data_IF_289543264283
#
_entry.id   IF_289543264283
#
_cell.length_a   1.000
_cell.length_b   1.000
_cell.length_c   1.000
_cell.angle_alpha   90.00
_cell.angle_beta   90.00
_cell.angle_gamma   90.00
#
_symmetry.space_group_name_H-M   'P 1'
#
loop_
_entity.id
_entity.type
_entity.pdbx_description
1 polymer ?
#
# COMPACT_ATOMS: atom_id res chain seq x y z
N UNK A 1 -26.80 -3.04 13.87
CA UNK A 1 -27.24 -1.96 13.91
C UNK A 1 -28.27 -1.45 12.90
N UNK A 2 -29.36 -0.96 13.32
CA UNK A 2 -30.12 -0.95 12.51
C UNK A 2 -30.33 0.37 11.25
N UNK A 3 -30.60 0.29 10.12
CA UNK A 3 -30.91 1.58 9.14
C UNK A 3 -32.09 2.27 9.14
N UNK A 4 -31.60 3.54 9.54
CA UNK A 4 -32.96 4.93 9.59
C UNK A 4 -33.81 4.01 8.66
N UNK A 5 -35.15 4.17 9.75
CA UNK A 5 -36.57 3.96 8.54
C UNK A 5 -37.27 5.13 7.81
N UNK A 6 -36.31 6.62 8.15
CA UNK A 6 -36.66 7.97 7.27
C UNK A 6 -34.96 8.56 7.26
N UNK A 7 -35.21 9.58 5.89
CA UNK A 7 -34.03 10.22 5.85
C UNK A 7 -32.42 9.56 5.29
N UNK A 8 -31.99 10.02 4.73
CA UNK A 8 -30.69 9.49 4.05
C UNK A 8 -29.62 9.45 5.41
N UNK A 9 -29.28 7.62 5.09
CA UNK A 9 -28.41 7.39 6.32
C UNK A 9 -26.80 7.63 6.21
N UNK A 10 -25.72 8.20 7.45
CA UNK A 10 -24.77 7.75 7.55
C UNK A 10 -24.03 6.62 7.06
N UNK A 11 -22.27 7.24 6.66
CA UNK A 11 -21.88 6.26 6.03
C UNK A 11 -21.65 5.01 7.18
N UNK A 12 -21.40 5.64 7.88
CA UNK A 12 -20.91 4.10 9.12
C UNK A 12 -22.57 3.30 9.54
N UNK A 13 -23.32 4.01 9.05
CA UNK A 13 -24.70 3.12 9.45
C UNK A 13 -24.71 1.90 8.38
N UNK A 14 -24.48 2.14 7.09
CA UNK A 14 -24.94 1.14 5.88
C UNK A 14 -23.46 0.95 6.24
N UNK A 15 -22.46 0.78 6.36
CA UNK A 15 -21.33 0.01 6.72
C UNK A 15 -21.72 -1.22 7.91
N UNK A 16 -22.28 -0.47 9.22
CA UNK A 16 -22.61 -1.10 10.21
C UNK A 16 -23.93 -2.17 10.03
N UNK A 17 -24.72 -1.31 8.83
CA UNK A 17 -26.08 -2.72 8.50
C UNK A 17 -25.42 -3.56 7.86
N UNK A 18 -24.45 -3.77 6.80
CA UNK A 18 -23.58 -4.23 5.96
C UNK A 18 -23.15 -5.42 7.04
N UNK A 19 -22.42 -5.20 7.61
CA UNK A 19 -21.84 -5.96 8.67
C UNK A 19 -22.85 -6.98 9.40
N UNK A 20 -23.85 -6.75 9.91
CA UNK A 20 -25.09 -7.24 10.05
C UNK A 20 -25.88 -7.70 9.07
N UNK A 21 -25.66 -8.01 7.96
CA UNK A 21 -25.92 -9.19 7.29
C UNK A 21 -25.49 -10.58 6.52
N UNK A 22 -23.58 -10.49 7.60
CA UNK A 22 -23.21 -11.62 7.51
C UNK A 22 -23.76 -12.68 7.97
N UNK A 23 -23.89 -13.57 6.77
CA UNK A 23 -24.57 -15.11 7.49
C UNK A 23 -25.77 -15.33 6.41
N UNK A 24 -26.74 -14.02 6.29
CA UNK A 24 -27.92 -13.84 5.51
C UNK A 24 -27.51 -12.70 4.44
N UNK A 25 -28.81 -12.47 3.67
CA UNK A 25 -28.43 -11.75 2.37
C UNK A 25 -29.85 -10.84 1.71
N UNK A 26 -29.72 -9.78 1.16
CA UNK A 26 -31.17 -9.21 0.52
C UNK A 26 -31.32 -9.71 -0.97
N UNK A 27 -31.93 -9.51 -1.69
CA UNK A 27 -32.60 -10.00 -2.77
C UNK A 27 -33.66 -8.92 -3.19
N UNK A 28 -32.81 -8.21 -4.10
CA UNK A 28 -33.72 -6.56 -4.31
C UNK A 28 -34.83 -6.74 -5.86
N UNK A 29 -33.88 -7.73 -6.64
CA UNK A 29 -34.72 -7.83 -8.00
C UNK A 29 -35.94 -8.99 -7.97
N UNK A 30 -35.57 -9.62 -6.87
CA UNK A 30 -36.11 -11.29 -7.02
C UNK A 30 -35.32 -12.49 -7.98
N UNK A 31 -34.69 -12.07 -8.86
CA UNK A 31 -34.05 -13.06 -9.63
C UNK A 31 -32.20 -13.32 -8.86
N UNK A 32 -32.51 -14.65 -9.55
CA UNK A 32 -31.25 -15.14 -9.12
C UNK A 32 -30.45 -14.73 -7.65
N UNK A 33 -31.79 -14.75 -6.50
CA UNK A 33 -31.54 -14.80 -5.16
C UNK A 33 -30.19 -13.83 -4.33
N UNK A 34 -29.49 -14.28 -3.92
CA UNK A 34 -28.68 -12.96 -3.16
C UNK A 34 -27.36 -12.76 -4.23
N UNK A 35 -27.79 -12.05 -5.32
CA UNK A 35 -26.51 -11.70 -5.74
C UNK A 35 -25.40 -10.58 -5.50
N UNK A 36 -23.95 -10.26 -5.58
CA UNK A 36 -23.41 -9.10 -5.30
C UNK A 36 -24.06 -7.32 -5.24
N UNK A 37 -24.53 -7.31 -6.64
CA UNK A 37 -25.41 -6.52 -6.88
C UNK A 37 -26.47 -5.85 -6.26
N UNK A 38 -27.22 -6.92 -5.39
CA UNK A 38 -28.15 -6.81 -4.63
C UNK A 38 -27.81 -5.88 -3.36
N UNK A 39 -26.93 -5.92 -2.66
CA UNK A 39 -26.50 -5.58 -1.76
C UNK A 39 -26.55 -3.47 -2.09
N UNK A 40 -25.79 -3.04 -2.25
CA UNK A 40 -25.51 -1.90 -2.60
C UNK A 40 -26.75 -0.92 -3.13
N UNK A 41 -27.52 -1.91 -4.14
CA UNK A 41 -28.96 -1.99 -4.87
C UNK A 41 -30.22 -1.70 -3.99
N UNK A 42 -30.30 -2.22 -2.81
CA UNK A 42 -31.05 -2.38 -1.91
C UNK A 42 -31.17 -1.27 -1.05
N UNK A 43 -29.61 -0.19 -0.49
CA UNK A 43 -29.29 0.69 -0.33
C UNK A 43 -29.82 2.31 -1.31
N UNK A 44 -29.57 2.00 -2.39
CA UNK A 44 -29.47 2.81 -3.65
C UNK A 44 -31.24 3.34 -3.53
N UNK A 45 -32.32 1.66 -3.67
CA UNK A 45 -33.95 1.76 -3.77
C UNK A 45 -33.93 2.65 -2.60
N UNK A 46 -34.12 1.78 -1.21
CA UNK A 46 -34.05 2.55 0.16
C UNK A 46 -34.28 3.91 0.24
N UNK A 47 -33.25 4.61 0.08
CA UNK A 47 -32.94 6.10 0.39
C UNK A 47 -32.68 7.21 -0.89
N UNK A 48 -32.74 6.86 -2.16
CA UNK A 48 -32.47 7.46 -3.26
C UNK A 48 -33.47 6.92 -4.57
N UNK A 49 -34.47 5.76 -4.36
CA UNK A 49 -35.44 5.58 -4.74
C UNK A 49 -35.46 5.31 -6.43
N UNK A 50 -33.78 4.37 -6.57
CA UNK A 50 -33.15 4.10 -7.74
C UNK A 50 -31.99 2.88 -7.71
N UNK A 51 -32.30 1.86 -8.40
CA UNK A 51 -31.49 0.86 -9.10
C UNK A 51 -30.69 1.26 -10.21
N UNK A 52 -29.23 0.17 -10.11
CA UNK A 52 -28.67 0.37 -11.00
C UNK A 52 -28.82 -0.40 -12.25
N UNK A 53 -29.05 0.44 -13.58
CA UNK A 53 -29.36 -1.07 -14.80
C UNK A 53 -28.03 -1.88 -14.92
N UNK A 54 -28.05 -3.12 -15.08
CA UNK A 54 -27.36 -4.07 -15.43
C UNK A 54 -26.80 -4.75 -14.71
N UNK A 55 -25.61 -5.28 -14.69
CA UNK A 55 -24.85 -6.24 -14.07
C UNK A 55 -23.84 -5.17 -12.76
N UNK A 56 -23.16 -5.52 -11.95
CA UNK A 56 -22.20 -5.21 -11.06
C UNK A 56 -20.86 -3.74 -11.59
N UNK A 57 -20.41 -4.61 -13.12
CA UNK A 57 -19.89 -3.55 -13.77
C UNK A 57 -20.26 -2.43 -14.02
N UNK A 58 -21.46 -2.67 -14.58
CA UNK A 58 -21.97 -1.59 -15.22
C UNK A 58 -22.53 -0.31 -14.08
N UNK A 59 -22.10 -0.89 -13.23
CA UNK A 59 -22.08 0.42 -11.56
C UNK A 59 -21.17 1.44 -11.86
N UNK A 60 -20.01 1.19 -12.43
CA UNK A 60 -18.97 2.15 -12.77
C UNK A 60 -18.85 3.19 -14.10
N UNK A 61 -20.04 3.03 -14.22
CA UNK A 61 -19.94 3.98 -15.89
C UNK A 61 -21.78 4.44 -15.67
N UNK A 62 -22.24 4.23 -14.39
CA UNK A 62 -23.67 4.82 -14.45
C UNK A 62 -23.39 6.04 -13.95
N UNK A 63 -24.91 6.97 -14.61
CA UNK A 63 -24.97 8.32 -13.97
C UNK A 63 -25.60 8.31 -12.93
N UNK A 64 -24.84 8.47 -11.57
CA UNK A 64 -25.64 8.52 -10.60
C UNK A 64 -26.15 10.01 -9.80
N UNK A 65 -26.97 10.30 -9.25
CA UNK A 65 -28.21 11.38 -8.93
C UNK A 65 -27.03 12.19 -8.17
N UNK A 66 -27.76 13.40 -7.93
CA UNK A 66 -26.37 14.66 -7.47
C UNK A 66 -26.25 14.20 -6.18
N UNK A 67 -24.69 15.01 -5.78
CA UNK A 67 -24.00 13.99 -4.55
C UNK A 67 -23.52 12.77 -4.58
N UNK A 68 -23.81 12.21 -5.13
CA UNK A 68 -23.02 11.04 -5.52
C UNK A 68 -21.27 10.60 -6.08
N UNK A 69 -20.43 10.13 -5.55
CA UNK A 69 -18.99 10.46 -6.00
C UNK A 69 -18.44 9.41 -6.51
N UNK A 70 -17.96 9.10 -7.42
CA UNK A 70 -17.49 8.13 -8.25
C UNK A 70 -15.75 8.30 -8.20
N UNK A 71 -15.24 7.58 -7.70
CA UNK A 71 -13.96 7.57 -7.71
C UNK A 71 -12.89 6.30 -8.67
N UNK A 72 -12.02 7.15 -9.42
CA UNK A 72 -11.43 5.84 -9.86
C UNK A 72 -10.40 5.20 -8.97
N UNK A 73 -9.89 3.62 -9.00
CA UNK A 73 -9.03 3.12 -8.23
C UNK A 73 -7.62 4.17 -8.48
N UNK A 74 -7.38 4.50 -7.70
CA UNK A 74 -5.21 4.99 -7.81
C UNK A 74 -4.66 4.78 -6.85
N UNK A 75 -3.64 4.38 -7.04
CA UNK A 75 -2.39 4.04 -6.18
C UNK A 75 -2.46 4.53 -4.30
N UNK A 76 -3.02 5.70 -4.41
CA UNK A 76 -3.46 6.92 -3.39
C UNK A 76 -4.84 6.53 -2.69
N UNK A 77 -5.92 5.98 -3.51
CA UNK A 77 -7.17 6.25 -2.94
C UNK A 77 -7.46 5.08 -1.94
N UNK A 78 -8.04 5.29 -1.03
CA UNK A 78 -8.30 4.37 0.30
C UNK A 78 -9.93 4.94 0.33
N UNK A 79 -10.88 3.65 0.21
CA UNK A 79 -12.05 3.72 0.23
C UNK A 79 -12.50 4.08 1.78
N UNK A 80 -13.49 4.42 2.02
CA UNK A 80 -14.19 4.53 3.52
C UNK A 80 -15.59 3.71 3.74
N UNK A 81 -15.54 3.93 5.16
CA UNK A 81 -16.66 3.06 5.15
C UNK A 81 -17.49 3.55 4.49
N UNK A 82 -19.10 2.50 3.78
CA UNK A 82 -20.00 2.73 3.41
C UNK A 82 -19.80 3.04 1.82
N UNK A 83 -18.13 3.07 1.62
CA UNK A 83 -18.37 3.31 0.12
C UNK A 83 -18.64 1.80 -0.57
N UNK A 84 -19.36 2.29 -2.04
CA UNK A 84 -19.11 0.68 -3.04
C UNK A 84 -18.21 0.36 -3.87
N UNK A 85 -17.38 -0.79 -3.65
CA UNK A 85 -16.34 -0.80 -4.16
C UNK A 85 -17.18 -2.14 -6.01
N UNK A 86 -16.37 -1.52 -6.78
CA UNK A 86 -16.90 -2.37 -8.04
C UNK A 86 -15.83 -2.67 -8.59
N UNK A 87 -15.54 -4.07 -8.85
CA UNK A 87 -15.14 -4.86 -9.50
C UNK A 87 -15.31 -5.04 -11.41
N UNK A 88 -14.42 -4.57 -12.04
CA UNK A 88 -14.58 -4.41 -13.57
C UNK A 88 -13.62 -4.98 -14.52
N UNK A 89 -12.48 -5.79 -13.92
CA UNK A 89 -11.14 -6.43 -14.18
C UNK A 89 -10.62 -7.11 -13.88
N UNK A 90 -9.72 -8.13 -13.88
CA UNK A 90 -8.78 -9.29 -13.25
C UNK A 90 -9.17 -10.35 -13.77
N UNK A 91 -10.11 -10.52 -14.67
CA UNK A 91 -10.72 -12.05 -14.36
C UNK A 91 -11.66 -12.04 -15.78
N UNK A 92 -11.98 -12.91 -16.19
CA UNK A 92 -12.86 -13.56 -17.18
C UNK A 92 -14.77 -12.74 -16.23
N UNK A 93 -15.22 -13.20 -15.15
CA UNK A 93 -16.07 -13.45 -14.58
C UNK A 93 -16.12 -11.53 -14.10
N UNK A 94 -15.60 -10.93 -13.84
CA UNK A 94 -15.63 -9.56 -13.38
C UNK A 94 -15.06 -8.88 -14.56
N UNK A 95 -14.78 -8.95 -15.47
CA UNK A 95 -15.09 -8.80 -16.98
C UNK A 95 -16.12 -8.52 -17.65
N UNK A 96 -16.49 -9.53 -17.46
CA UNK A 96 -18.59 -9.98 -18.41
C UNK A 96 -19.36 -9.35 -17.07
N UNK A 97 -19.32 -9.87 -16.50
CA UNK A 97 -20.46 -9.70 -15.42
C UNK A 97 -20.08 -8.42 -14.27
N UNK A 98 -18.74 -8.39 -13.36
CA UNK A 98 -18.11 -7.34 -12.55
C UNK A 98 -18.28 -7.97 -11.15
N UNK A 99 -18.30 -7.35 -10.21
CA UNK A 99 -18.62 -7.60 -8.58
C UNK A 99 -18.63 -6.36 -7.97
N UNK A 100 -19.26 -6.65 -6.93
CA UNK A 100 -19.68 -5.43 -5.80
C UNK A 100 -19.72 -5.58 -4.45
N UNK A 101 -19.10 -4.81 -3.67
CA UNK A 101 -19.64 -4.79 -2.40
C UNK A 101 -19.75 -3.83 -1.85
N UNK A 102 -20.29 -3.60 -0.32
CA UNK A 102 -19.80 -2.36 0.45
C UNK A 102 -18.76 -2.54 1.28
N UNK A 103 -18.00 -1.40 1.25
CA UNK A 103 -16.34 -0.96 2.55
C UNK A 103 -17.23 -0.69 3.04
N UNK A 104 -16.52 -1.81 4.35
CA UNK A 104 -16.56 -1.60 5.93
C UNK A 104 -15.74 -1.38 6.76
N UNK A 105 -14.90 -1.45 6.10
CA UNK A 105 -13.01 -1.38 7.01
C UNK A 105 -12.60 -2.31 7.27
N UNK A 106 -11.45 -2.06 8.21
CA UNK A 106 -10.73 -1.22 7.59
C UNK A 106 -10.10 -1.02 6.49
N UNK A 107 -9.87 0.02 5.99
CA UNK A 107 -9.21 0.29 4.59
C UNK A 107 -7.68 0.69 4.74
N UNK A 108 -7.18 0.58 3.48
CA UNK A 108 -5.58 0.37 3.61
C UNK A 108 -5.14 1.00 2.31
N UNK A 109 -4.12 1.39 1.54
CA UNK A 109 -3.74 1.62 0.21
C UNK A 109 -3.38 -0.23 -0.60
N UNK A 110 -3.65 -0.92 0.59
CA UNK A 110 -3.13 -2.79 -0.65
C UNK A 110 -4.50 -3.26 -0.15
N UNK A 111 -5.24 -2.93 1.09
CA UNK A 111 -6.59 -3.87 0.69
C UNK A 111 -7.67 -2.96 1.69
N UNK A 112 -8.90 -3.29 1.59
CA UNK A 112 -10.23 -3.19 2.36
C UNK A 112 -11.04 -4.39 2.46
N UNK A 113 -11.58 -4.34 4.03
CA UNK A 113 -12.81 -4.84 4.40
C UNK A 113 -14.23 -4.33 3.70
N UNK A 114 -14.65 -5.17 2.68
CA UNK A 114 -15.88 -4.54 2.34
C UNK A 114 -17.13 -6.27 2.88
N UNK A 115 -18.11 -6.07 2.84
CA UNK A 115 -19.28 -7.16 2.96
C UNK A 115 -19.91 -7.18 1.29
N UNK A 116 -19.56 -8.49 1.58
CA UNK A 116 -20.32 -8.86 -0.26
C UNK A 116 -21.17 -10.00 -0.15
N UNK A 117 -21.88 -9.92 -1.03
CA UNK A 117 -22.89 -11.44 -1.55
C UNK A 117 -22.53 -12.05 -2.65
N UNK A 118 -22.78 -13.33 -3.09
CA UNK A 118 -22.32 -14.20 -4.18
C UNK A 118 -20.72 -14.08 -3.90
N UNK A 119 -19.65 -13.68 -3.12
CA UNK A 119 -18.17 -14.30 -3.20
C UNK A 119 -18.04 -15.73 -2.52
N UNK A 120 -18.11 -16.35 -1.39
CA UNK A 120 -18.06 -17.56 -0.77
C UNK A 120 -18.72 -18.08 -1.56
N UNK A 121 -18.73 -19.44 -1.54
CA UNK A 121 -19.67 -20.50 -2.24
C UNK A 121 -20.63 -19.95 -3.20
N UNK A 122 -20.10 -19.15 -4.69
CA UNK A 122 -20.95 -18.31 -5.39
C UNK A 122 -21.40 -19.32 -6.07
N UNK A 123 -22.92 -18.75 -6.35
CA UNK A 123 -23.88 -19.09 -7.38
C UNK A 123 -24.46 -18.81 -8.15
N UNK A 124 -24.92 -18.64 -9.18
CA UNK A 124 -25.45 -17.90 -10.67
C UNK A 124 -26.82 -18.13 -10.60
N UNK A 125 -27.11 -19.17 -9.75
CA UNK A 125 -29.16 -18.99 -9.62
C UNK A 125 -29.05 -18.73 -8.53
N UNK A 126 -28.65 -18.58 -7.30
CA UNK A 126 -29.42 -18.78 -6.14
C UNK A 126 -28.71 -17.32 -5.37
N UNK A 127 -27.35 -17.05 -5.52
CA UNK A 127 -26.23 -15.87 -5.16
C UNK A 127 -26.00 -16.74 -3.93
N UNK A 128 -25.42 -16.23 -2.93
CA UNK A 128 -24.69 -16.44 -1.58
C UNK A 128 -25.03 -15.33 -0.42
N UNK A 129 -24.73 -15.94 0.85
CA UNK A 129 -24.90 -14.97 1.73
C UNK A 129 -23.67 -14.09 1.59
N UNK A 130 -23.95 -12.87 2.38
CA UNK A 130 -23.22 -11.87 2.60
C UNK A 130 -22.24 -12.46 3.61
N UNK A 131 -20.91 -11.92 3.36
CA UNK A 131 -19.56 -12.01 3.55
C UNK A 131 -18.82 -10.86 4.09
N UNK A 132 -17.99 -11.30 5.24
CA UNK A 132 -16.81 -10.31 5.51
C UNK A 132 -16.04 -10.62 5.07
N UNK A 133 -15.28 -9.87 3.73
CA UNK A 133 -14.21 -10.50 2.98
C UNK A 133 -12.98 -9.38 2.54
N UNK A 134 -11.93 -9.82 3.15
CA UNK A 134 -10.63 -8.99 2.84
C UNK A 134 -10.13 -8.58 1.58
N UNK A 135 -10.64 -8.06 0.43
CA UNK A 135 -10.20 -7.81 -0.66
C UNK A 135 -8.92 -6.87 -0.53
N UNK A 136 -7.93 -7.50 -1.68
CA UNK A 136 -6.76 -6.76 -2.23
C UNK A 136 -7.85 -6.04 -3.31
N UNK A 137 -6.88 -4.77 -3.46
CA UNK A 137 -7.76 -4.05 -4.85
C UNK A 137 -7.28 -4.71 -6.32
N UNK A 138 -7.25 -5.76 -6.46
CA UNK A 138 -6.98 -6.48 -7.95
C UNK A 138 -8.29 -7.06 -8.56
N UNK A 139 -8.53 -5.99 -9.46
CA UNK A 139 -9.68 -6.35 -10.52
C UNK A 139 -10.50 -4.99 -10.27
N UNK A 140 -10.31 -4.30 -8.69
CA UNK A 140 -11.10 -2.72 -8.31
C UNK A 140 -10.64 -2.28 -8.90
N UNK A 141 -11.54 -1.37 -10.06
CA UNK A 141 -11.48 -0.12 -10.49
C UNK A 141 -11.93 1.17 -10.46
N UNK A 142 -13.16 0.90 -9.41
CA UNK A 142 -14.07 2.11 -9.11
C UNK A 142 -14.63 1.82 -8.07
N UNK A 143 -14.67 3.21 -7.00
CA UNK A 143 -15.58 3.16 -6.05
C UNK A 143 -16.77 3.98 -5.83
N UNK A 144 -17.74 4.11 -5.32
CA UNK A 144 -18.97 4.73 -5.32
C UNK A 144 -19.00 5.20 -3.88
N UNK A 145 -18.93 6.61 -3.55
CA UNK A 145 -19.45 7.32 -2.32
C UNK A 145 -20.90 7.85 -2.42
N UNK A 146 -21.55 7.37 -2.06
CA UNK A 146 -23.06 7.68 -1.80
C UNK A 146 -23.36 9.12 -1.37
N UNK A 147 -24.35 9.84 -1.09
CA UNK A 147 -24.58 11.28 -0.86
C UNK A 147 -24.92 11.10 0.55
N UNK A 148 -24.51 10.58 1.73
CA UNK A 148 -24.76 10.24 3.08
C UNK A 148 -25.26 11.78 3.69
N UNK A 149 -25.55 11.15 4.74
CA UNK A 149 -25.79 12.22 5.80
C UNK A 149 -24.60 12.73 6.71
N UNK A 150 -23.95 14.00 7.25
CA UNK A 150 -22.51 14.12 7.97
C UNK A 150 -23.07 13.29 8.98
N UNK A 151 -22.35 12.71 9.95
CA UNK A 151 -22.48 12.32 11.23
C UNK A 151 -22.04 13.07 12.22
N UNK A 152 -22.97 12.82 13.28
CA UNK A 152 -23.67 13.41 14.19
C UNK A 152 -21.85 14.27 14.84
N UNK A 153 -21.46 15.17 15.43
CA UNK A 153 -20.14 15.30 15.99
C UNK A 153 -20.06 14.61 17.88
N UNK A 154 -19.26 13.81 18.49
CA UNK A 154 -19.37 13.49 19.32
C UNK A 154 -19.79 14.37 20.49
N UNK A 155 -20.60 14.22 20.93
CA UNK A 155 -21.16 15.08 21.89
C UNK A 155 -20.36 15.03 23.23
N UNK A 156 -19.73 15.90 24.17
CA UNK A 156 -19.30 15.70 25.09
C UNK A 156 -19.92 14.72 26.28
N UNK A 157 -19.99 13.87 27.05
CA UNK A 157 -19.79 12.97 28.22
C UNK A 157 -19.83 13.87 28.92
N UNK A 158 -21.02 14.13 29.72
CA UNK A 158 -20.80 14.84 31.38
C UNK A 158 -20.49 14.22 32.55
N UNK A 159 -19.11 14.43 33.25
CA UNK A 159 -19.18 14.11 34.34
C UNK A 159 -20.01 14.54 35.38
N UNK A 160 -20.05 13.19 36.34
CA UNK A 160 -21.48 13.34 37.29
C UNK A 160 -21.40 14.16 38.61
N UNK A 161 -22.66 14.80 39.24
CA UNK A 161 -23.08 15.49 40.20
C UNK A 161 -21.82 16.18 41.24
N UNK A 162 -21.58 17.21 41.82
CA UNK A 162 -21.81 17.92 42.77
C UNK A 162 -21.55 19.33 42.60
N UNK A 163 -22.56 20.37 43.35
CA UNK A 163 -23.27 21.19 43.46
C UNK A 163 -22.80 22.58 42.90
N UNK A 164 -23.73 23.56 42.30
CA UNK A 164 -23.67 24.66 41.60
C UNK A 164 -23.76 25.82 42.75
N UNK A 165 -22.88 26.93 42.68
CA UNK A 165 -22.84 28.13 42.80
C UNK A 165 -22.97 28.86 41.63
N UNK A 166 -23.92 30.18 41.53
CA UNK A 166 -24.15 30.89 40.39
C UNK A 166 -23.64 31.73 39.70
N UNK A 167 -24.36 31.95 38.42
CA UNK A 167 -23.70 33.20 37.57
C UNK A 167 -23.43 34.07 37.94
N UNK A 168 -22.53 34.63 37.28
CA UNK A 168 -22.61 36.16 36.56
C UNK A 168 -21.81 36.03 35.48
N UNK A 169 -22.71 36.82 35.04
CA UNK A 169 -22.73 37.22 33.38
C UNK A 169 -21.55 38.29 32.71
N UNK A 170 -21.48 38.38 31.49
CA UNK A 170 -19.94 38.49 30.87
C UNK A 170 -19.39 39.48 30.66
N UNK A 171 -17.82 38.90 31.11
CA UNK A 171 -16.66 40.49 31.52
C UNK A 171 -15.49 39.11 30.39
N UNK A 172 -14.89 40.08 29.63
CA UNK A 172 -13.26 40.04 28.86
C UNK A 172 -12.72 39.61 29.53
N UNK A 173 -11.95 38.43 28.75
CA UNK A 173 -10.31 38.21 28.30
C UNK A 173 -9.62 38.89 29.63
N UNK A 174 -8.68 38.09 30.39
CA UNK A 174 -7.11 38.09 30.30
C UNK A 174 -6.58 36.80 30.00
N UNK A 175 -5.32 36.63 28.79
CA UNK A 175 -4.26 35.72 28.56
C UNK A 175 -3.82 34.89 29.72
N UNK A 176 -3.75 33.84 29.88
CA UNK A 176 -3.30 33.03 31.13
C UNK A 176 -2.14 32.06 29.94
N UNK A 177 -1.09 31.78 30.14
CA UNK A 177 0.45 31.79 29.57
C UNK A 177 0.82 30.04 30.31
N UNK A 178 -0.49 29.07 30.21
CA UNK A 178 -0.21 27.97 30.64
C UNK A 178 -0.25 26.80 29.53
N UNK A 179 0.97 26.36 29.22
CA UNK A 179 1.30 25.13 28.21
C UNK A 179 0.40 24.32 28.20
N UNK A 180 0.09 24.35 27.11
CA UNK A 180 -1.50 23.11 26.62
C UNK A 180 -0.51 22.12 26.19
N UNK A 181 -0.33 20.59 27.16
CA UNK A 181 -0.07 19.38 26.31
C UNK A 181 -1.06 18.52 25.41
N UNK A 182 -0.90 18.44 23.91
CA UNK A 182 -1.29 17.61 23.20
C UNK A 182 -0.62 16.20 23.45
N UNK A 183 -1.74 15.14 24.16
CA UNK A 183 -1.19 14.07 23.80
C UNK A 183 -1.58 13.26 22.59
N UNK A 184 -0.56 13.27 21.75
CA UNK A 184 -0.43 12.51 20.17
C UNK A 184 -0.11 11.19 20.42
N UNK A 185 -0.95 10.38 20.10
CA UNK A 185 -0.75 8.73 19.92
C UNK A 185 -0.15 8.37 18.82
N UNK A 186 0.88 8.22 18.99
CA UNK A 186 2.14 7.81 17.76
C UNK A 186 1.76 5.99 17.31
N UNK A 187 0.82 5.71 16.76
CA UNK A 187 0.65 4.62 16.50
C UNK A 187 1.64 3.77 15.58
N UNK A 188 2.85 3.27 15.91
CA UNK A 188 3.24 2.49 15.24
C UNK A 188 2.90 1.40 14.62
N UNK A 189 2.09 1.47 13.30
CA UNK A 189 1.40 0.20 12.89
C UNK A 189 2.34 -0.81 12.47
N UNK A 190 3.16 -1.90 12.98
CA UNK A 190 3.73 -2.66 12.02
C UNK A 190 2.57 -3.55 11.46
N UNK A 191 2.81 -2.84 10.12
CA UNK A 191 2.42 -3.20 8.81
C UNK A 191 2.12 -4.82 8.26
N UNK A 192 1.33 -5.24 8.20
CA UNK A 192 0.65 -6.88 7.33
C UNK A 192 0.80 -7.44 8.69
N UNK A 193 -0.46 -8.40 8.80
CA UNK A 193 -0.39 -9.57 9.18
C UNK A 193 0.14 -10.46 8.06
N UNK A 194 1.30 -11.04 7.68
CA UNK A 194 1.34 -11.58 6.57
C UNK A 194 0.92 -12.91 6.59
N UNK A 195 0.25 -13.21 5.69
CA UNK A 195 -0.30 -14.39 4.90
C UNK A 195 0.54 -14.81 4.24
N UNK A 196 1.69 -16.09 4.36
CA UNK A 196 2.27 -16.80 3.33
C UNK A 196 1.74 -16.96 2.16
N UNK A 197 1.47 -16.46 1.19
CA UNK A 197 0.41 -16.67 0.06
C UNK A 197 1.95 -17.59 -0.78
N UNK A 198 1.66 -18.36 -1.46
CA UNK A 198 2.35 -19.38 -1.61
C UNK A 198 2.89 -18.85 -3.18
N UNK A 199 4.34 -18.53 -3.18
CA UNK A 199 4.67 -17.62 -4.43
C UNK A 199 4.41 -18.21 -5.65
N UNK A 200 3.75 -17.50 -6.54
CA UNK A 200 3.67 -18.30 -8.17
C UNK A 200 4.98 -18.30 -8.71
N UNK A 201 5.11 -20.18 -8.90
CA UNK A 201 6.56 -20.33 -9.40
C UNK A 201 6.29 -20.88 -10.97
N UNK A 202 7.29 -20.10 -11.94
CA UNK A 202 7.06 -20.44 -13.21
C UNK A 202 8.60 -20.19 -13.89
N UNK A 203 8.50 -21.46 -14.84
CA UNK A 203 9.86 -22.05 -15.52
C UNK A 203 9.75 -21.08 -16.90
N UNK A 204 10.67 -20.40 -17.03
CA UNK A 204 10.81 -19.70 -18.30
C UNK A 204 12.36 -19.51 -18.85
N UNK A 205 13.33 -20.63 -19.06
CA UNK A 205 14.82 -20.48 -19.45
C UNK A 205 14.86 -19.10 -20.95
N UNK A 206 16.48 -18.19 -20.71
CA UNK A 206 16.68 -17.31 -21.41
C UNK A 206 17.64 -17.16 -21.62
N UNK A 207 18.27 -17.94 -21.60
CA UNK A 207 19.73 -18.95 -21.67
C UNK A 207 19.63 -19.47 -22.88
N UNK A 208 20.75 -19.33 -23.83
CA UNK A 208 20.75 -20.35 -25.36
C UNK A 208 22.26 -21.02 -24.67
N UNK A 209 22.86 -21.76 -22.99
CA UNK A 209 23.91 -22.74 -23.05
C UNK A 209 23.21 -23.81 -22.85
N UNK A 210 23.84 -24.39 -23.75
CA UNK A 210 24.11 -26.09 -23.51
C UNK A 210 25.12 -26.43 -22.37
N UNK A 211 25.58 -25.96 -22.09
CA UNK A 211 26.70 -26.18 -21.27
C UNK A 211 26.61 -26.55 -19.59
N UNK A 212 26.06 -27.96 -19.66
CA UNK A 212 25.10 -28.31 -18.18
C UNK A 212 26.40 -28.73 -17.40
N UNK A 213 27.56 -28.02 -17.14
CA UNK A 213 28.41 -28.27 -16.36
C UNK A 213 28.70 -27.99 -15.17
N UNK A 214 27.66 -27.54 -14.59
CA UNK A 214 27.12 -27.14 -13.24
C UNK A 214 27.23 -27.98 -12.24
N UNK A 215 27.59 -28.21 -11.20
CA UNK A 215 27.49 -29.21 -10.16
C UNK A 215 26.94 -28.75 -8.81
N UNK A 216 25.97 -28.06 -8.66
CA UNK A 216 25.63 -27.08 -7.70
C UNK A 216 25.77 -27.69 -6.01
N UNK A 217 26.49 -27.54 -5.27
CA UNK A 217 26.61 -28.00 -4.12
C UNK A 217 25.98 -26.80 -2.92
N UNK A 218 26.38 -25.08 -3.38
CA UNK A 218 25.59 -24.54 -2.21
C UNK A 218 24.67 -23.79 -3.28
N UNK A 219 24.11 -22.71 -2.18
CA UNK A 219 23.12 -21.94 -2.75
C UNK A 219 23.90 -20.07 -2.65
N UNK A 220 23.78 -19.34 -3.79
CA UNK A 220 24.31 -18.16 -3.38
C UNK A 220 22.95 -17.33 -3.66
N UNK A 221 23.11 -16.26 -2.97
CA UNK A 221 22.11 -15.60 -2.23
C UNK A 221 22.53 -13.94 -2.57
N UNK A 222 21.78 -13.44 -3.96
CA UNK A 222 21.75 -11.94 -4.24
C UNK A 222 20.83 -11.19 -3.79
N UNK A 223 20.93 -9.87 -3.94
CA UNK A 223 19.78 -8.74 -4.10
C UNK A 223 19.64 -8.15 -5.66
N UNK A 224 18.69 -8.20 -6.31
CA UNK A 224 18.38 -7.44 -7.06
C UNK A 224 18.65 -5.75 -7.28
N UNK A 225 19.66 -5.47 -7.71
CA UNK A 225 19.57 -4.16 -7.47
C UNK A 225 18.82 -2.87 -8.41
N UNK A 226 17.71 -3.48 -8.35
CA UNK A 226 16.90 -3.20 -9.82
C UNK A 226 15.38 -2.36 -8.70
N UNK A 227 14.56 -1.82 -8.84
CA UNK A 227 13.60 -1.41 -8.51
C UNK A 227 12.67 -2.34 -8.43
N UNK A 228 12.48 -3.21 -8.93
CA UNK A 228 11.84 -3.74 -9.21
C UNK A 228 11.09 -5.43 -9.32
N UNK A 229 9.77 -5.88 -9.18
CA UNK A 229 9.43 -7.28 -9.23
C UNK A 229 10.20 -8.07 -9.65
N UNK A 230 10.20 -9.19 -9.62
CA UNK A 230 10.18 -10.82 -10.76
C UNK A 230 9.39 -10.48 -11.07
N UNK A 231 8.03 -10.18 -11.41
CA UNK A 231 7.30 -10.26 -12.37
C UNK A 231 7.75 -9.07 -13.25
N UNK A 232 8.34 -7.81 -12.91
CA UNK A 232 8.45 -6.67 -13.57
C UNK A 232 9.62 -7.25 -14.42
N UNK A 233 10.70 -7.57 -13.73
CA UNK A 233 12.08 -8.39 -14.54
C UNK A 233 11.36 -9.10 -15.44
N UNK A 234 10.59 -9.76 -15.00
CA UNK A 234 9.98 -10.72 -16.26
C UNK A 234 9.55 -10.36 -18.03
N UNK A 235 9.05 -9.32 -17.57
CA UNK A 235 8.30 -8.52 -18.55
C UNK A 235 9.41 -7.86 -19.53
N UNK A 236 10.32 -7.51 -18.71
CA UNK A 236 11.77 -6.89 -19.74
C UNK A 236 12.66 -8.15 -19.83
N UNK A 237 12.37 -9.29 -19.85
CA UNK A 237 13.17 -9.82 -19.93
C UNK A 237 14.29 -10.54 -21.06
N UNK A 238 13.60 -9.85 -22.46
CA UNK A 238 14.24 -9.83 -24.00
C UNK A 238 15.29 -8.86 -23.60
N UNK A 239 15.33 -8.08 -22.57
CA UNK A 239 16.52 -6.85 -22.46
C UNK A 239 17.22 -7.35 -21.81
N UNK A 240 17.29 -8.65 -20.91
CA UNK A 240 18.40 -8.69 -19.47
C UNK A 240 19.58 -9.62 -20.78
N UNK A 241 20.85 -8.71 -20.09
CA UNK A 241 22.17 -9.85 -20.63
C UNK A 241 22.04 -11.69 -20.09
N UNK A 242 21.83 -12.49 -20.45
CA UNK A 242 21.51 -14.17 -20.40
C UNK A 242 22.86 -14.44 -19.90
N UNK A 243 24.02 -13.97 -20.03
CA UNK A 243 24.82 -14.19 -19.13
C UNK A 243 25.20 -13.50 -17.58
N UNK A 244 24.40 -12.80 -17.01
CA UNK A 244 24.45 -12.42 -15.77
C UNK A 244 23.32 -12.35 -15.28
N UNK A 245 22.57 -13.09 -15.68
CA UNK A 245 21.19 -13.61 -14.92
C UNK A 245 21.36 -14.36 -14.02
N UNK A 246 20.44 -14.52 -12.77
CA UNK A 246 20.73 -15.53 -11.51
C UNK A 246 20.00 -17.02 -12.44
N UNK A 247 20.19 -17.94 -11.17
CA UNK A 247 18.79 -18.68 -11.82
C UNK A 247 17.80 -18.54 -11.70
N UNK A 248 17.19 -17.83 -10.39
CA UNK A 248 16.18 -17.71 -10.28
C UNK A 248 16.10 -16.10 -9.52
N UNK A 249 14.80 -15.52 -10.11
CA UNK A 249 14.36 -14.13 -9.44
C UNK A 249 13.46 -14.79 -8.71
N UNK A 250 13.37 -13.89 -7.29
CA UNK A 250 12.63 -14.26 -6.31
C UNK A 250 11.67 -13.35 -5.39
N UNK A 251 10.86 -13.03 -4.93
CA UNK A 251 9.67 -12.54 -4.16
C UNK A 251 9.13 -12.90 -3.99
N UNK A 252 8.16 -12.30 -2.35
CA UNK A 252 6.97 -13.31 -1.37
C UNK A 252 6.04 -13.65 -2.74
N UNK A 253 5.70 -12.89 -4.00
CA UNK A 253 4.78 -13.71 -4.86
C UNK A 253 5.07 -14.26 -5.72
N UNK A 254 6.09 -13.92 -6.53
CA UNK A 254 6.56 -14.71 -7.37
C UNK A 254 8.22 -15.37 -7.45
N UNK A 255 8.00 -16.64 -8.07
CA UNK A 255 9.74 -16.66 -8.57
C UNK A 255 9.40 -17.23 -9.87
N UNK A 256 10.26 -16.55 -10.52
CA UNK A 256 11.12 -17.04 -12.12
C UNK A 256 12.10 -17.87 -11.96
N UNK A 257 12.46 -19.34 -12.54
CA UNK A 257 13.71 -19.97 -12.80
C UNK A 257 13.57 -19.62 -14.32
N UNK A 258 14.68 -18.55 -14.73
CA UNK A 258 15.30 -17.99 -15.43
C UNK A 258 16.20 -18.42 -16.20
N UNK A 259 17.19 -20.00 -15.90
CA UNK A 259 18.26 -20.36 -16.08
C UNK A 259 18.15 -21.87 -15.48
N UNK A 260 18.45 -22.70 -15.95
CA UNK A 260 18.69 -24.18 -15.35
C UNK A 260 19.78 -24.53 -14.41
N UNK A 261 19.46 -25.49 -13.66
CA UNK A 261 20.19 -25.61 -13.02
C UNK A 261 21.69 -26.24 -12.95
N UNK A 262 21.85 -26.56 -14.13
CA UNK A 262 22.94 -27.20 -14.68
C UNK A 262 23.60 -26.27 -14.90
N UNK A 263 22.89 -25.24 -15.46
CA UNK A 263 24.08 -24.29 -16.16
C UNK A 263 25.17 -23.35 -15.29
N UNK A 264 26.51 -23.06 -15.63
CA UNK A 264 26.99 -22.03 -14.87
C UNK A 264 26.30 -20.78 -14.67
N UNK A 265 26.70 -19.76 -13.55
CA UNK A 265 26.42 -18.19 -13.99
C UNK A 265 27.81 -17.64 -13.23
N UNK A 266 28.21 -17.07 -14.59
CA UNK A 266 29.37 -16.56 -14.49
C UNK A 266 30.23 -15.93 -13.02
N UNK A 267 31.22 -16.08 -12.69
CA UNK A 267 32.21 -15.96 -11.50
C UNK A 267 31.05 -16.82 -10.40
N UNK A 268 30.24 -17.50 -10.17
CA UNK A 268 29.65 -18.70 -8.92
C UNK A 268 29.82 -19.46 -9.68
N UNK A 269 30.83 -20.46 -9.51
CA UNK A 269 30.95 -22.00 -9.40
C UNK A 269 30.27 -22.83 -9.14
N UNK A 270 29.80 -23.86 -9.39
CA UNK A 270 28.99 -24.88 -8.56
C UNK A 270 27.88 -24.55 -7.45
N UNK A 271 27.26 -23.68 -7.84
CA UNK A 271 25.86 -22.73 -6.93
C UNK A 271 24.52 -22.58 -7.90
N UNK A 272 23.80 -22.68 -7.03
CA UNK A 272 22.25 -22.07 -7.49
C UNK A 272 22.21 -21.06 -7.14
N UNK A 273 22.23 -19.73 -7.74
CA UNK A 273 22.39 -18.29 -7.56
C UNK A 273 20.62 -18.05 -7.62
N UNK A 274 20.01 -17.49 -6.05
CA UNK A 274 18.80 -17.06 -6.30
C UNK A 274 19.04 -15.26 -5.94
N UNK A 275 18.22 -14.61 -6.82
CA UNK A 275 18.20 -13.45 -6.69
C UNK A 275 16.81 -12.60 -6.18
N UNK A 276 16.93 -11.87 -5.20
CA UNK A 276 15.82 -11.40 -4.13
C UNK A 276 15.36 -10.09 -4.71
N UNK A 277 14.13 -10.25 -5.39
CA UNK A 277 13.82 -8.93 -6.10
C UNK A 277 12.88 -8.39 -5.13
N UNK A 278 13.51 -6.56 -4.96
CA UNK A 278 12.70 -6.05 -4.41
C UNK A 278 13.03 -4.16 -4.89
N UNK A 279 11.95 -3.50 -4.52
CA UNK A 279 11.88 -1.93 -4.84
C UNK A 279 13.28 -1.45 -3.61
N UNK A 280 14.21 -0.59 -3.86
CA UNK A 280 15.05 0.33 -3.19
C UNK A 280 13.90 0.74 -1.92
N UNK A 281 12.86 1.51 -2.10
CA UNK A 281 12.07 2.02 -0.87
C UNK A 281 11.16 1.02 -0.41
N UNK A 282 11.01 0.23 -0.61
CA UNK A 282 10.37 -1.29 0.07
C UNK A 282 10.59 -1.71 1.59
N UNK A 283 9.36 -1.39 2.05
CA UNK A 283 8.99 -1.83 3.57
C UNK A 283 10.29 -2.79 4.10
N UNK A 284 10.98 -3.10 5.01
CA UNK A 284 11.78 -3.91 5.99
C UNK A 284 11.19 -5.02 5.99
N UNK A 285 9.91 -5.27 6.68
CA UNK A 285 9.04 -6.71 6.50
C UNK A 285 8.63 -7.52 5.27
N UNK A 286 8.84 -6.49 4.37
CA UNK A 286 8.10 -7.30 2.77
C UNK A 286 9.70 -7.87 2.29
N UNK A 287 10.23 -6.96 2.83
CA UNK A 287 11.92 -7.11 2.15
C UNK A 287 12.36 -8.64 2.64
N UNK A 288 12.03 -9.26 4.25
CA UNK A 288 12.03 -10.47 4.89
C UNK A 288 11.38 -11.03 4.33
N UNK A 289 10.02 -11.32 3.98
CA UNK A 289 9.17 -12.31 3.49
C UNK A 289 9.53 -12.42 1.98
N UNK A 290 10.47 -11.77 1.12
CA UNK A 290 11.26 -12.11 -0.15
C UNK A 290 12.58 -12.74 0.16
N UNK A 291 13.41 -12.48 1.59
CA UNK A 291 14.40 -13.47 2.28
C UNK A 291 13.51 -14.99 2.63
N UNK A 292 12.29 -15.13 3.15
CA UNK A 292 12.13 -16.23 3.69
C UNK A 292 11.23 -16.81 2.42
N UNK A 293 11.13 -16.87 1.76
CA UNK A 293 10.17 -17.13 0.00
C UNK A 293 11.90 -17.64 -0.69
N UNK A 294 12.57 -17.04 -0.73
CA UNK A 294 14.21 -17.23 -1.04
C UNK A 294 14.56 -18.60 -0.51
N UNK A 295 14.66 -18.08 0.74
CA UNK A 295 15.05 -19.69 1.56
C UNK A 295 14.18 -20.47 1.74
N UNK A 296 12.85 -20.46 1.50
CA UNK A 296 11.83 -21.79 1.07
C UNK A 296 12.76 -22.31 -0.25
N UNK A 297 12.55 -21.70 -1.44
CA UNK A 297 12.93 -22.34 -2.65
C UNK A 297 14.57 -23.09 -2.44
N UNK A 298 15.69 -22.27 -1.66
CA UNK A 298 16.81 -22.50 -1.18
C UNK A 298 17.12 -23.96 -0.72
N UNK A 299 16.20 -24.19 0.32
CA UNK A 299 15.68 -25.34 0.72
C UNK A 299 15.16 -26.76 -0.14
N UNK A 300 14.33 -26.07 -0.84
CA UNK A 300 14.17 -27.30 -1.57
C UNK A 300 14.68 -27.80 -2.51
N UNK A 301 15.92 -26.30 -3.01
CA UNK A 301 16.82 -26.95 -4.03
C UNK A 301 18.24 -28.12 -3.58
N UNK A 302 18.06 -27.38 -2.41
CA UNK A 302 19.37 -28.69 -1.55
C UNK A 302 18.98 -29.52 -1.38
N UNK A 303 17.41 -29.88 -0.72
CA UNK A 303 16.65 -31.47 -0.99
C UNK A 303 16.80 -32.06 -1.61
N UNK A 304 16.12 -31.50 -3.08
CA UNK A 304 16.46 -31.96 -4.32
C UNK A 304 17.90 -32.84 -4.20
N UNK A 305 19.15 -31.89 -4.33
CA UNK A 305 19.84 -32.25 -5.04
C UNK A 305 20.97 -33.34 -3.11
N UNK A 306 19.56 -33.92 -2.52
CA UNK A 306 20.42 -34.19 -1.18
C UNK A 306 21.09 -34.03 -0.29
N UNK A 307 20.82 -32.48 -0.23
CA UNK A 307 21.53 -31.93 0.69
C UNK A 307 20.75 -31.25 1.79
N UNK A 308 20.86 -31.15 2.77
CA UNK A 308 20.86 -30.14 3.94
C UNK A 308 20.93 -29.01 3.95
N UNK A 309 19.78 -27.58 4.32
CA UNK A 309 20.35 -26.21 4.24
C UNK A 309 20.89 -26.17 5.85
N UNK A 310 21.86 -25.60 5.76
CA UNK A 310 22.94 -24.81 6.98
C UNK A 310 23.65 -23.91 7.01
N UNK A 311 24.36 -23.60 7.46
CA UNK A 311 25.65 -22.28 7.77
C UNK A 311 26.53 -22.32 6.24
N UNK A 312 27.31 -23.73 6.35
CA UNK A 312 27.81 -23.60 4.89
C UNK A 312 27.47 -23.84 2.98
N UNK A 313 25.80 -24.41 3.45
CA UNK A 313 25.37 -24.65 2.33
C UNK A 313 24.49 -23.26 1.83
N UNK A 314 24.75 -22.20 2.66
CA UNK A 314 24.57 -20.81 1.68
C UNK A 314 25.35 -19.76 2.24
N UNK A 315 25.27 -19.04 1.03
CA UNK A 315 26.52 -18.35 0.84
C UNK A 315 25.97 -16.75 0.12
N UNK A 316 26.21 -15.61 0.71
CA UNK A 316 25.46 -14.12 0.49
C UNK A 316 26.58 -12.92 -0.52
N UNK A 317 26.14 -13.00 -1.71
CA UNK A 317 27.18 -11.94 -2.70
C UNK A 317 26.84 -10.82 -2.07
N UNK A 318 28.42 -10.66 -2.63
CA UNK A 318 29.23 -8.97 -1.56
C UNK A 318 28.05 -7.70 -2.14
N UNK A 319 27.02 -7.94 -3.52
CA UNK A 319 26.01 -6.68 -3.77
C UNK A 319 24.58 -6.68 -3.12
N UNK A 320 24.96 -7.78 -1.62
CA UNK A 320 23.28 -7.93 -1.14
C UNK A 320 23.41 -6.68 0.14
N UNK A 321 23.58 -5.13 -0.40
CA UNK A 321 23.47 -4.56 0.80
C UNK A 321 22.00 -4.58 1.07
N UNK A 322 21.28 -4.53 1.11
CA UNK A 322 20.04 -4.63 1.39
C UNK A 322 19.66 -6.07 2.75
N UNK A 323 20.32 -7.24 2.70
CA UNK A 323 20.52 -7.89 3.23
C UNK A 323 21.33 -8.07 4.68
N UNK A 324 22.37 -7.50 3.89
CA UNK A 324 23.81 -7.39 5.33
C UNK A 324 22.88 -5.62 5.84
N UNK A 325 22.26 -4.88 5.53
CA UNK A 325 21.82 -3.94 6.31
C UNK A 325 20.81 -4.15 7.27
N UNK A 326 19.93 -5.23 6.81
CA UNK A 326 18.79 -5.75 7.73
C UNK A 326 19.44 -6.91 8.98
N UNK A 327 20.44 -7.41 8.46
CA UNK A 327 21.14 -8.66 9.46
C UNK A 327 22.29 -8.48 9.96
N UNK A 328 23.09 -7.41 10.02
CA UNK A 328 24.18 -7.18 10.32
C UNK A 328 24.23 -5.42 10.91
N UNK A 329 23.44 -4.64 10.36
CA UNK A 329 23.25 -3.44 10.90
C UNK A 329 24.32 -2.41 9.53
N UNK A 330 24.94 -2.97 8.49
CA UNK A 330 26.34 -1.97 8.02
C UNK A 330 25.26 -2.41 6.68
N UNK A 331 25.63 -1.01 6.21
CA UNK A 331 25.56 -0.16 4.50
C UNK A 331 26.50 -0.57 4.01
N UNK A 332 26.42 -1.43 2.69
CA UNK A 332 27.82 -1.48 1.94
C UNK A 332 27.63 0.16 1.06
N UNK A 333 26.46 0.79 1.02
CA UNK A 333 26.58 2.23 0.37
C UNK A 333 27.55 3.31 0.86
N UNK A 334 27.86 2.80 2.80
CA UNK A 334 28.46 3.84 3.43
C UNK A 334 29.84 2.90 3.84
N UNK A 335 29.55 1.66 3.91
CA UNK A 335 31.07 0.86 4.18
C UNK A 335 31.80 0.31 3.41
N UNK A 336 33.50 0.79 3.93
CA UNK A 336 33.94 0.25 3.90
C UNK A 336 34.38 -1.35 4.18
N UNK A 337 33.81 -2.15 2.70
CA UNK A 337 34.05 -3.37 2.74
C UNK A 337 32.95 -4.33 3.78
N UNK A 338 32.71 -6.01 3.61
CA UNK A 338 32.16 -6.32 4.21
C UNK A 338 33.36 -7.58 4.82
N UNK A 339 33.41 -7.77 6.05
CA UNK A 339 34.23 -8.91 6.65
C UNK A 339 33.97 -9.67 6.70
N UNK A 340 34.60 -11.00 7.18
CA UNK A 340 33.84 -12.52 7.31
C UNK A 340 33.09 -12.80 8.25
N UNK A 341 33.11 -11.76 9.39
CA UNK A 341 32.19 -11.80 10.50
C UNK A 341 31.24 -11.42 9.60
N UNK A 342 31.01 -10.28 8.93
CA UNK A 342 29.52 -9.62 8.66
C UNK A 342 28.97 -10.86 7.61
N UNK A 343 29.72 -11.81 7.38
CA UNK A 343 28.79 -12.60 5.90
C UNK A 343 28.34 -13.78 7.29
N UNK A 344 29.76 -14.02 7.95
CA UNK A 344 28.58 -15.45 9.30
C UNK A 344 27.59 -14.57 9.58
N UNK A 345 27.48 -13.76 10.38
CA UNK A 345 26.35 -12.87 10.63
C UNK A 345 25.35 -12.47 9.93
N UNK A 346 25.56 -12.50 8.85
CA UNK A 346 24.48 -12.36 7.99
C UNK A 346 23.78 -13.44 7.88
N UNK A 347 24.22 -14.99 7.12
CA UNK A 347 23.71 -15.81 7.12
C UNK A 347 23.30 -16.43 8.54
N UNK A 348 23.64 -16.25 9.49
CA UNK A 348 23.38 -17.29 10.62
C UNK A 348 21.53 -16.41 10.81
N UNK A 349 21.64 -15.11 10.90
CA UNK A 349 20.52 -14.53 11.19
C UNK A 349 19.23 -14.25 10.02
N UNK A 350 19.53 -14.63 8.56
CA UNK A 350 19.02 -15.22 7.75
C UNK A 350 18.24 -16.88 7.88
N UNK A 351 19.27 -17.65 8.58
CA UNK A 351 18.71 -19.31 9.15
C UNK A 351 17.46 -18.90 9.55
N UNK A 352 18.22 -17.91 10.84
CA UNK A 352 17.43 -17.55 12.15
C UNK A 352 16.23 -17.36 11.63
N UNK A 353 16.20 -16.32 10.98
CA UNK A 353 14.90 -15.73 10.08
C UNK A 353 14.02 -16.77 9.73
N UNK A 354 14.46 -17.55 8.91
CA UNK A 354 13.15 -18.60 8.28
C UNK A 354 13.24 -19.51 9.41
N UNK A 355 13.87 -19.75 10.44
CA UNK A 355 13.15 -20.71 11.27
C UNK A 355 12.42 -20.73 12.30
N UNK A 356 12.37 -18.98 12.42
CA UNK A 356 11.37 -18.21 13.18
C UNK A 356 10.19 -17.89 12.39
N UNK A 357 10.23 -17.86 10.93
CA UNK A 357 8.87 -17.74 9.93
C UNK A 357 7.54 -18.10 10.26
N UNK A 358 7.07 -19.28 11.15
CA UNK A 358 5.67 -19.06 11.52
C UNK A 358 5.43 -18.56 12.43
N UNK A 359 6.45 -18.10 13.54
CA UNK A 359 6.10 -17.16 14.85
C UNK A 359 5.73 -15.72 13.74
N UNK A 360 7.12 -15.66 13.02
CA UNK A 360 6.55 -14.18 12.16
C UNK A 360 5.00 -13.94 11.63
N UNK A 361 4.87 -15.17 11.32
CA UNK A 361 3.74 -15.16 10.36
C UNK A 361 2.60 -15.12 10.94
N UNK A 362 2.60 -15.81 12.12
CA UNK A 362 1.27 -16.20 12.72
C UNK A 362 1.04 -14.93 13.90
N UNK A 363 2.09 -14.29 14.02
CA UNK A 363 2.16 -13.05 15.20
C UNK A 363 1.12 -12.40 15.08
N UNK A 364 -0.05 -11.94 15.79
CA UNK A 364 -0.96 -11.52 15.68
C UNK A 364 -0.32 -9.81 16.20
N UNK A 365 -0.49 -8.52 15.34
CA UNK A 365 0.66 -7.29 15.56
C UNK A 365 -0.71 -6.97 16.49
N UNK A 366 0.39 -6.76 17.60
CA UNK A 366 -0.20 -6.06 19.02
C UNK A 366 -0.19 -4.55 18.42
N UNK A 367 -0.79 -3.60 18.81
CA UNK A 367 -0.65 -2.06 18.33
C UNK A 367 0.20 -1.76 19.83
N UNK A 368 1.29 -1.22 20.11
CA UNK A 368 2.43 -0.79 20.72
C UNK A 368 1.77 0.50 20.89
N UNK A 369 1.09 1.46 21.48
CA UNK A 369 0.69 2.72 21.64
C UNK A 369 1.51 3.63 22.78
N UNK A 370 2.87 4.12 22.27
CA UNK A 370 3.43 4.50 22.96
C UNK A 370 3.01 6.63 22.88
N UNK A 371 2.46 6.57 24.04
CA UNK A 371 1.85 8.26 24.55
C UNK A 371 3.08 9.48 24.84
N UNK A 372 3.14 10.12 23.72
CA UNK A 372 4.61 11.27 23.44
C UNK A 372 3.69 11.98 24.07
N UNK A 373 3.75 13.06 24.94
CA UNK A 373 3.51 14.80 25.30
C UNK A 373 4.28 15.95 24.83
N UNK A 374 3.40 16.46 24.04
CA UNK A 374 3.85 17.45 23.00
C UNK A 374 3.73 18.94 23.64
N UNK A 375 4.23 19.65 23.81
CA UNK A 375 4.08 20.43 24.71
C UNK A 375 3.80 22.11 22.72
N UNK A 376 2.33 22.76 23.30
CA UNK A 376 2.63 23.41 22.06
C UNK A 376 2.22 25.01 22.77
N UNK A 377 2.40 26.02 21.99
CA UNK A 377 2.37 27.72 22.27
C UNK A 377 1.82 28.00 21.17
N UNK A 378 0.36 28.23 21.64
CA UNK A 378 -0.41 29.77 20.49
C UNK A 378 -0.57 30.55 20.62
N UNK A 379 0.15 31.61 19.47
CA UNK A 379 0.04 33.05 19.32
C UNK A 379 -1.39 33.23 18.47
N UNK A 380 -2.06 33.98 19.25
CA UNK A 380 -3.03 34.78 17.96
C UNK A 380 -2.19 35.92 17.39
N UNK A 381 -3.08 35.92 16.26
CA UNK A 381 -2.76 36.95 15.37
C UNK A 381 -1.50 38.03 15.57
N UNK A 382 -0.72 37.34 14.48
CA UNK A 382 0.08 38.67 13.57
C UNK A 382 0.20 38.47 12.54
N UNK A 383 -0.06 39.17 10.94
CA UNK A 383 0.65 39.52 9.79
C UNK A 383 2.01 39.34 10.02
N UNK A 384 2.76 38.38 9.53
CA UNK A 384 4.12 38.25 9.31
C UNK A 384 5.04 38.69 8.12
N UNK A 385 5.47 39.89 7.61
CA UNK A 385 5.89 39.95 6.99
C UNK A 385 7.63 39.35 7.16
N UNK A 386 8.59 39.24 5.97
CA UNK A 386 9.58 38.55 6.23
C UNK A 386 10.73 39.33 6.88
N UNK A 387 11.42 39.16 7.76
CA UNK A 387 12.75 40.15 8.05
C UNK A 387 13.88 39.41 8.40
N UNK A 388 14.87 39.32 7.52
CA UNK A 388 16.37 38.69 7.91
C UNK A 388 16.59 38.84 8.88
N UNK A 389 17.69 38.33 9.42
CA UNK A 389 18.29 38.18 10.44
C UNK A 389 19.78 37.34 10.68
N UNK A 390 20.95 37.58 10.43
CA UNK A 390 22.43 37.08 10.03
C UNK A 390 22.58 36.25 11.11
N UNK A 391 23.56 35.13 11.13
CA UNK A 391 24.20 34.16 11.55
C UNK A 391 24.89 34.52 13.04
N UNK A 392 24.36 33.95 14.23
CA UNK A 392 25.27 33.84 15.04
C UNK A 392 25.83 32.18 15.99
N UNK A 393 27.19 32.15 15.93
CA UNK A 393 28.02 30.91 15.91
C UNK A 393 27.76 30.62 17.25
N UNK A 394 27.06 29.58 18.22
CA UNK A 394 28.01 28.92 19.50
C UNK A 394 27.48 27.50 19.84
N UNK A 395 28.11 26.45 19.58
CA UNK A 395 27.06 25.08 19.49
C UNK A 395 27.28 24.49 20.42
N UNK A 396 26.33 23.96 20.73
CA UNK A 396 26.47 22.29 21.47
C UNK A 396 25.39 21.67 21.42
N UNK A 397 25.77 20.32 21.03
CA UNK A 397 24.65 19.21 21.05
C UNK A 397 23.54 18.77 21.30
N UNK A 398 22.66 18.82 19.96
CA UNK A 398 22.01 17.44 19.63
C UNK A 398 21.57 17.54 18.37
N UNK A 399 21.91 16.28 17.65
CA UNK A 399 21.49 15.42 15.86
C UNK A 399 20.21 16.36 15.51
N UNK A 400 19.69 17.22 15.23
CA UNK A 400 18.87 17.49 14.51
C UNK A 400 18.72 17.20 12.99
N UNK A 401 17.49 16.42 12.53
CA UNK A 401 17.08 16.49 11.44
C UNK A 401 16.84 16.97 10.17
N UNK A 402 18.20 17.39 9.67
CA UNK A 402 18.01 18.31 8.70
C UNK A 402 17.06 18.45 7.51
N UNK A 403 16.00 19.04 7.70
CA UNK A 403 14.95 19.05 6.04
C UNK A 403 15.13 20.08 4.84
N UNK A 404 16.10 19.12 3.97
CA UNK A 404 16.87 20.57 3.35
C UNK A 404 15.27 20.91 2.49
N UNK A 405 14.75 22.49 2.80
CA UNK A 405 14.16 23.24 1.92
C UNK A 405 14.90 23.92 0.75
N UNK A 406 14.82 22.46 -0.37
CA UNK A 406 14.59 23.15 -1.48
C UNK A 406 13.53 24.12 -1.88
N UNK A 407 14.46 25.66 -1.81
CA UNK A 407 13.58 26.68 -2.44
C UNK A 407 13.82 27.31 -3.57
N UNK A 408 12.92 27.33 -4.56
CA UNK A 408 13.17 28.07 -6.26
C UNK A 408 13.64 29.08 -5.81
N UNK A 409 14.99 29.16 -6.64
CA UNK A 409 15.47 30.34 -6.88
C UNK A 409 14.62 31.07 -8.08
N UNK A 410 13.86 31.16 -8.30
CA UNK A 410 12.79 31.58 -9.24
C UNK A 410 11.74 31.67 -8.61
N UNK A 411 11.56 33.17 -9.30
CA UNK A 411 9.92 33.84 -8.68
C UNK A 411 8.75 32.80 -9.56
N UNK A 412 7.46 32.70 -9.24
CA UNK A 412 6.68 32.04 -9.65
C UNK A 412 6.63 32.80 -11.19
N UNK A 413 6.76 34.48 -11.04
CA UNK A 413 6.48 34.43 -12.37
C UNK A 413 7.74 34.33 -13.56
N UNK A 414 9.26 34.17 -13.11
CA UNK A 414 10.26 34.01 -14.05
C UNK A 414 10.34 32.57 -14.33
N UNK A 415 9.92 31.66 -13.58
CA UNK A 415 9.27 29.76 -13.52
C UNK A 415 8.62 29.80 -14.87
N UNK A 416 7.39 30.86 -14.73
CA UNK A 416 6.26 30.43 -16.04
C UNK A 416 6.76 31.28 -17.13
N UNK A 417 7.49 32.20 -16.86
CA UNK A 417 8.54 32.42 -18.79
C UNK A 417 9.17 31.93 -18.86
N UNK A 418 10.14 30.57 -17.92
CA UNK A 418 11.06 29.97 -18.36
C UNK A 418 10.20 28.45 -19.39
N UNK A 419 9.18 28.41 -18.83
CA UNK A 419 7.84 27.14 -19.21
C UNK A 419 7.88 27.30 -20.40
N UNK A 420 7.31 28.45 -20.81
CA UNK A 420 6.66 29.29 -21.90
C UNK A 420 8.17 30.02 -23.04
N UNK A 421 8.97 29.22 -23.08
CA UNK A 421 10.36 30.01 -23.79
C UNK A 421 10.71 28.37 -23.80
N UNK A 422 10.49 27.28 -23.36
CA UNK A 422 10.51 25.87 -23.70
C UNK A 422 9.93 25.67 -25.72
N UNK A 423 10.33 24.88 -26.35
CA UNK A 423 10.04 24.33 -27.15
C UNK A 423 9.95 22.78 -27.46
N UNK A 424 8.60 21.85 -27.42
CA UNK A 424 7.29 22.35 -27.29
C UNK A 424 7.07 23.12 -26.23
N UNK A 425 5.87 24.38 -26.25
CA UNK A 425 5.77 25.22 -25.24
C UNK A 425 4.76 24.28 -24.46
N UNK A 426 4.37 24.62 -23.29
CA UNK A 426 3.52 23.60 -22.32
C UNK A 426 2.28 22.91 -22.82
N UNK A 427 1.93 21.70 -23.19
CA UNK A 427 1.14 20.90 -23.51
C UNK A 427 0.00 20.77 -22.95
N UNK A 428 -1.25 20.70 -23.36
CA UNK A 428 -2.73 19.82 -22.65
C UNK A 428 -3.19 19.08 -23.76
N UNK A 429 -4.00 18.09 -23.09
CA UNK A 429 -4.58 17.65 -23.84
C UNK A 429 -6.68 17.52 -23.50
N UNK A 430 -7.16 17.46 -24.69
CA UNK A 430 -8.60 17.56 -24.55
C UNK A 430 -8.81 15.99 -25.05
N UNK A 431 -8.27 15.37 -25.39
CA UNK A 431 -8.22 13.67 -25.38
C UNK A 431 -8.23 13.05 -26.98
N UNK A 432 -8.24 13.83 -27.79
CA UNK A 432 -8.00 14.14 -29.58
C UNK A 432 -7.08 14.81 -29.64
N UNK A 433 -6.43 16.07 -28.93
CA UNK A 433 -5.09 16.46 -30.03
C UNK A 433 -4.27 16.98 -28.63
N UNK A 434 -3.35 16.93 -28.59
CA UNK A 434 -2.35 17.73 -27.84
C UNK A 434 -2.22 19.36 -28.72
N UNK A 435 -2.17 20.30 -27.64
CA UNK A 435 -2.85 21.71 -28.32
C UNK A 435 -1.73 22.70 -26.55
N UNK A 436 -1.24 23.67 -27.06
CA UNK A 436 -0.62 24.86 -26.36
C UNK A 436 -1.30 25.41 -25.13
N UNK A 437 -1.12 25.00 -23.82
CA UNK A 437 -1.77 24.68 -22.47
C UNK A 437 -1.52 26.73 -22.59
N UNK A 438 -2.46 27.54 -21.77
CA UNK A 438 -2.87 28.49 -21.59
C UNK A 438 -1.97 28.64 -19.90
N UNK A 439 -1.81 30.45 -20.16
CA UNK A 439 -0.28 30.66 -18.50
C UNK A 439 -0.95 30.07 -17.22
N UNK A 440 -2.65 30.17 -17.29
CA UNK A 440 -3.63 29.98 -15.96
C UNK A 440 -3.34 28.23 -15.65
N UNK A 441 -3.86 27.69 -17.27
CA UNK A 441 -3.42 25.79 -17.24
C UNK A 441 -1.96 25.59 -16.41
N UNK A 442 -1.18 26.46 -17.10
CA UNK A 442 0.53 25.65 -16.33
C UNK A 442 0.71 26.28 -15.50
N UNK A 443 0.11 27.75 -14.48
CA UNK A 443 0.22 28.04 -13.39
C UNK A 443 -0.93 27.29 -12.38
N UNK A 444 -1.61 26.81 -12.73
CA UNK A 444 -2.74 26.03 -11.86
C UNK A 444 -1.67 24.61 -11.87
N UNK A 445 -1.34 24.34 -12.73
CA UNK A 445 -0.01 22.66 -12.62
C UNK A 445 0.88 22.71 -12.02
N UNK A 446 1.46 24.09 -11.41
CA UNK A 446 2.65 24.52 -10.79
C UNK A 446 2.32 25.02 -9.46
N UNK A 447 1.00 25.14 -9.24
CA UNK A 447 0.86 24.79 -7.61
C UNK A 447 0.73 23.38 -7.05
N UNK A 448 1.69 23.81 -6.18
CA UNK A 448 2.23 22.53 -5.85
C UNK A 448 0.93 22.17 -4.48
N UNK A 449 -0.04 23.10 -3.93
CA UNK A 449 -0.91 22.64 -3.19
C UNK A 449 -2.38 22.19 -4.09
N UNK A 450 -2.33 22.37 -5.28
CA UNK A 450 -3.02 21.39 -6.41
C UNK A 450 -2.39 20.21 -7.58
N UNK A 451 -1.16 19.83 -7.19
CA UNK A 451 -0.78 19.07 -7.47
C UNK A 451 -1.14 17.43 -7.13
N UNK A 452 -1.65 17.70 -5.80
CA UNK A 452 -1.68 16.31 -4.92
C UNK A 452 -3.66 16.06 -4.97
N UNK A 453 -4.28 17.12 -5.14
CA UNK A 453 -5.59 17.27 -5.09
C UNK A 453 -6.28 16.79 -5.76
#
# INVERSE_FOLDING_TARGET
MALPKTGKPTAKQVADWAISLIGSGVDVDGYYGRQCWDLPNYIFNRYWGFKTPGNARDMAWYRYPAGFKIYRKTSSFIPKPGDIAIWTGGNYNWNTWGHTGIVVGPSTKDYFYSVDQNWNNANSYVGSPAAKIKHSYFGVTHFVRPAYKSEPKPTPIPPENKPIPKDPEPTKKPESNKPIYKVVTKILFTTARIELVKANRFVHYITKSDNHNNKPNKIVIKNANTALSTNDIYKYRDDLNEDEIPHFFVDRLSVWACRPIEESVQGYNNAIVLSITEARTAVSDNFKMNEIECLSLAKLLLETNGKKMNTSSIVIDKSSWRTFKLHTGKDSLKSSSFTSKDYQKAVNELIKLFNDKDKLLNNKPKDVVEKIRIRTVVKENTKFVPSELKPSNNIKDKQDSKIDRIISNYSLKQALDIQFSLNPKPQTSNGVTWYTASLNQTRAAMDTNKIFN
#
